data_IF_553578342271
#
_entry.id   IF_553578342271
#
_cell.length_a   1.000
_cell.length_b   1.000
_cell.length_c   1.000
_cell.angle_alpha   90.00
_cell.angle_beta   90.00
_cell.angle_gamma   90.00
#
_symmetry.space_group_name_H-M   'P 1'
#
loop_
_entity.id
_entity.type
_entity.pdbx_description
1 polymer ?
#
# COMPACT_ATOMS: atom_id res chain seq x y z
N UNK A 1 -7.89 -4.27 -10.04
CA UNK A 1 -6.05 -3.80 -10.02
C UNK A 1 -5.82 -2.81 -10.69
N UNK A 2 -6.04 -2.97 -12.04
CA UNK A 2 -5.88 -1.90 -13.27
C UNK A 2 -6.60 -0.40 -12.70
N UNK A 3 -8.05 -0.58 -11.91
CA UNK A 3 -8.76 0.27 -11.85
C UNK A 3 -7.98 1.54 -9.94
N UNK A 4 -7.46 0.31 -9.32
CA UNK A 4 -6.88 1.38 -8.22
C UNK A 4 -5.39 1.80 -8.86
N UNK A 5 -4.28 1.74 -10.34
CA UNK A 5 -3.57 2.47 -10.51
C UNK A 5 -4.04 3.80 -11.34
N UNK A 6 -5.48 3.51 -11.78
CA UNK A 6 -5.69 4.35 -12.41
C UNK A 6 -6.49 5.42 -11.32
N UNK A 7 -7.19 5.20 -10.56
CA UNK A 7 -7.80 6.26 -9.30
C UNK A 7 -6.25 6.54 -8.49
N UNK A 8 -5.43 6.12 -7.98
CA UNK A 8 -4.18 6.48 -7.23
C UNK A 8 -3.34 7.86 -8.32
N UNK A 9 -3.33 7.54 -10.14
CA UNK A 9 -2.75 8.45 -10.54
C UNK A 9 -3.91 9.37 -10.85
N UNK A 10 -5.37 9.70 -10.42
CA UNK A 10 -5.95 10.27 -10.62
C UNK A 10 -6.34 11.21 -9.64
N UNK A 11 -6.35 10.42 -8.68
CA UNK A 11 -5.67 11.45 -7.01
C UNK A 11 -4.98 12.40 -6.95
N UNK A 12 -3.17 11.46 -6.85
CA UNK A 12 -2.39 12.15 -6.94
C UNK A 12 -2.16 13.63 -8.39
N UNK A 13 -2.90 13.08 -9.29
CA UNK A 13 -2.47 14.23 -10.14
C UNK A 13 -3.66 15.54 -10.00
N UNK A 14 -4.58 14.76 -9.19
CA UNK A 14 -5.85 16.04 -8.95
C UNK A 14 -5.46 17.10 -7.58
N UNK A 15 -4.88 16.26 -6.82
CA UNK A 15 -4.58 16.59 -5.77
C UNK A 15 -3.05 17.63 -5.10
N UNK A 16 -2.16 16.94 -6.01
CA UNK A 16 -0.70 16.96 -6.34
C UNK A 16 -0.07 17.78 -7.73
N UNK A 17 -1.14 18.67 -8.39
CA UNK A 17 -0.72 19.30 -9.85
C UNK A 17 0.71 19.88 -9.62
N UNK A 18 1.34 20.06 -9.12
CA UNK A 18 2.74 20.76 -9.05
C UNK A 18 4.21 19.47 -9.03
N UNK A 19 3.95 18.22 -8.76
CA UNK A 19 4.89 17.31 -9.00
C UNK A 19 4.96 16.44 -10.38
N UNK A 20 6.45 16.81 -10.89
CA UNK A 20 6.30 15.72 -12.40
C UNK A 20 6.54 14.34 -12.09
N UNK A 21 6.48 13.46 -10.78
CA UNK A 21 6.40 11.95 -10.63
C UNK A 21 5.30 11.30 -10.13
N UNK A 22 3.95 11.56 -11.01
CA UNK A 22 3.20 11.09 -10.75
C UNK A 22 3.23 9.40 -10.37
N UNK A 23 4.19 8.86 -11.30
CA UNK A 23 4.23 6.97 -11.24
C UNK A 23 4.79 6.90 -10.10
N UNK A 24 5.89 7.26 -9.09
CA UNK A 24 5.73 6.81 -7.80
C UNK A 24 5.37 6.97 -7.06
N UNK A 25 4.15 7.89 -6.75
CA UNK A 25 2.94 7.85 -6.08
C UNK A 25 1.85 6.50 -5.98
N UNK A 26 1.77 6.17 -7.10
CA UNK A 26 0.67 4.83 -7.88
C UNK A 26 1.59 3.31 -7.61
N UNK A 27 3.12 3.68 -7.98
CA UNK A 27 4.00 2.76 -7.36
C UNK A 27 3.44 2.33 -5.88
N UNK A 28 3.95 3.37 -4.90
CA UNK A 28 3.90 3.17 -3.60
C UNK A 28 2.17 2.98 -2.79
N UNK A 29 1.58 3.45 -3.60
CA UNK A 29 -0.20 3.22 -3.43
C UNK A 29 -0.50 1.72 -3.54
N UNK A 30 0.26 1.61 -4.80
CA UNK A 30 -0.01 -0.45 -5.14
C UNK A 30 0.89 -0.92 -4.02
N UNK A 31 2.37 -0.50 -3.61
CA UNK A 31 2.63 -1.21 -2.93
C UNK A 31 2.21 -1.64 -0.93
N UNK A 32 1.61 -0.24 -0.71
CA UNK A 32 1.24 -0.43 0.36
C UNK A 32 -0.31 -1.21 0.72
N UNK A 33 -0.71 -1.00 -0.80
CA UNK A 33 -1.83 -2.41 -1.08
C UNK A 33 -1.51 -3.96 -0.64
N UNK A 34 -0.74 -4.25 -1.01
CA UNK A 34 0.07 -5.55 -1.22
C UNK A 34 0.43 -5.88 0.04
N UNK A 35 0.82 -4.67 0.94
CA UNK A 35 1.82 -5.28 2.24
C UNK A 35 0.78 -5.27 3.58
N UNK A 36 -1.20 -4.48 2.91
CA UNK A 36 -2.09 -4.76 3.64
C UNK A 36 -2.36 -6.29 3.34
N UNK A 37 -2.39 -7.00 2.51
CA UNK A 37 -2.27 -8.28 2.53
C UNK A 37 -2.29 -9.22 3.59
N UNK A 38 -2.97 -9.84 4.35
CA UNK A 38 -2.59 -11.42 5.03
C UNK A 38 -1.87 -12.45 4.15
N UNK A 39 -0.57 -12.33 4.91
CA UNK A 39 0.73 -13.03 4.08
C UNK A 39 0.44 -14.38 4.58
N UNK A 40 -0.43 -14.73 5.61
CA UNK A 40 -0.66 -16.05 6.26
C UNK A 40 -2.22 -16.61 6.45
N UNK A 41 -2.55 -17.42 5.86
CA UNK A 41 -3.88 -18.28 5.53
C UNK A 41 -4.07 -19.41 6.22
N UNK A 42 -4.82 -19.36 7.00
CA UNK A 42 -5.33 -20.73 7.41
C UNK A 42 -6.60 -21.18 7.33
N UNK A 43 -6.04 -22.74 6.62
CA UNK A 43 -7.52 -23.33 5.75
C UNK A 43 -7.97 -24.31 6.49
N UNK A 44 -9.48 -24.03 7.17
CA UNK A 44 -9.64 -25.32 7.80
C UNK A 44 -10.44 -26.20 6.80
N UNK A 45 -9.45 -27.47 7.48
CA UNK A 45 -10.01 -28.97 6.37
C UNK A 45 -11.21 -29.12 6.55
N UNK A 46 -12.40 -29.53 5.63
CA UNK A 46 -13.51 -30.32 5.66
C UNK A 46 -13.60 -31.60 6.80
N UNK A 47 -14.05 -31.65 7.65
CA UNK A 47 -13.69 -33.10 8.88
C UNK A 47 -12.28 -33.31 9.60
N UNK A 48 -11.63 -32.31 9.92
CA UNK A 48 -10.59 -32.15 11.28
C UNK A 48 -10.35 -31.15 11.21
N UNK A 49 -10.13 -31.08 12.83
CA UNK A 49 -10.20 -29.52 13.67
C UNK A 49 -8.55 -29.46 14.02
N UNK A 50 -7.78 -29.22 12.71
CA UNK A 50 -6.38 -28.87 12.52
C UNK A 50 -6.47 -28.38 11.23
N UNK A 51 -6.49 -26.43 11.69
CA UNK A 51 -6.22 -25.54 10.84
C UNK A 51 -4.64 -25.91 10.87
N UNK A 52 -4.40 -25.77 9.00
CA UNK A 52 -2.73 -26.04 8.73
C UNK A 52 -2.64 -23.90 8.15
N UNK A 53 -1.82 -24.14 8.44
CA UNK A 53 -1.61 -23.09 7.82
C UNK A 53 -0.40 -22.73 6.46
N UNK A 54 -1.36 -21.95 5.37
CA UNK A 54 -0.44 -22.26 4.21
C UNK A 54 0.07 -20.78 4.53
N UNK A 55 1.35 -20.97 4.65
CA UNK A 55 2.66 -19.61 4.21
C UNK A 55 3.02 -19.53 3.07
N UNK A 56 3.00 -18.23 2.65
CA UNK A 56 2.86 -17.39 1.21
C UNK A 56 2.22 -17.68 0.43
N UNK A 57 0.36 -17.84 0.39
CA UNK A 57 -0.67 -17.84 -0.17
C UNK A 57 -0.78 -16.37 -0.47
N UNK A 58 -1.24 -15.84 -1.45
CA UNK A 58 -2.54 -14.98 -1.68
C UNK A 58 -3.49 -15.52 -2.53
N UNK A 59 -4.73 -15.03 -1.22
CA UNK A 59 -5.95 -15.25 -2.08
C UNK A 59 -6.89 -14.73 -2.85
N UNK A 60 -7.14 -15.21 -4.19
CA UNK A 60 -7.94 -14.39 -4.99
C UNK A 60 -9.08 -13.59 -4.54
N UNK A 61 -9.83 -13.72 -3.29
CA UNK A 61 -10.04 -12.98 -3.18
C UNK A 61 -10.30 -11.66 -2.49
N UNK A 62 -9.53 -11.25 -2.29
CA UNK A 62 -8.58 -9.95 -1.87
C UNK A 62 -8.14 -9.56 -3.44
N UNK A 63 -7.63 -10.22 -4.14
CA UNK A 63 -7.53 -9.32 -5.53
C UNK A 63 -8.68 -9.37 -6.36
N UNK A 64 -9.73 -10.02 -6.25
CA UNK A 64 -10.95 -9.74 -6.97
C UNK A 64 -11.94 -8.14 -6.79
N UNK A 65 -12.86 -8.27 -6.99
CA UNK A 65 -13.93 -6.75 -6.88
C UNK A 65 -14.07 -6.49 -5.10
N UNK A 66 -14.26 -7.75 -4.62
CA UNK A 66 -13.94 -7.58 -3.06
C UNK A 66 -12.94 -6.74 -2.36
N UNK A 67 -11.60 -6.86 -2.79
CA UNK A 67 -10.47 -6.38 -2.21
C UNK A 67 -10.43 -5.31 -3.33
N UNK A 68 -10.79 -5.25 -4.79
CA UNK A 68 -10.73 -3.43 -4.82
C UNK A 68 -11.29 -2.39 -4.32
N UNK A 69 -12.14 -2.40 -3.56
CA UNK A 69 -12.59 -1.26 -2.84
C UNK A 69 -11.79 -0.82 -1.57
N UNK A 70 -10.90 -2.14 -0.81
CA UNK A 70 -10.01 -1.59 0.28
C UNK A 70 -8.86 -1.22 -0.43
N UNK A 71 -8.80 -1.68 -1.58
CA UNK A 71 -7.49 -0.94 -2.28
C UNK A 71 -7.70 0.21 -2.92
N UNK A 72 -8.46 0.87 -3.16
CA UNK A 72 -9.19 2.47 -3.52
C UNK A 72 -8.20 3.30 -2.30
N UNK A 73 -9.05 2.76 -1.12
CA UNK A 73 -9.27 3.34 -0.15
C UNK A 73 -7.55 3.83 0.76
N UNK A 74 -7.22 2.13 0.77
CA UNK A 74 -5.98 2.14 1.45
C UNK A 74 -4.72 2.54 0.21
N UNK A 75 -4.79 2.75 -1.26
CA UNK A 75 -3.68 3.41 -2.14
C UNK A 75 -4.09 4.86 -2.38
N UNK A 76 -5.32 5.19 -2.01
CA UNK A 76 -5.46 6.75 -2.00
C UNK A 76 -5.01 7.27 -0.60
N UNK A 77 -5.39 6.94 0.45
CA UNK A 77 -4.63 7.28 1.61
C UNK A 77 -3.11 7.58 1.87
N UNK A 78 -2.42 6.14 1.25
CA UNK A 78 -1.08 6.29 0.99
C UNK A 78 -0.59 7.34 -0.10
N UNK A 79 -0.94 7.45 -1.17
CA UNK A 79 -0.87 8.80 -2.00
C UNK A 79 -0.64 9.47 -1.64
N UNK A 80 -1.79 10.43 -0.74
CA UNK A 80 -2.35 11.71 0.15
C UNK A 80 -0.66 11.64 0.90
N UNK A 81 -0.82 10.64 2.30
CA UNK A 81 0.33 10.53 3.00
C UNK A 81 1.96 10.51 2.47
N UNK A 82 2.47 9.92 1.38
CA UNK A 82 3.76 10.35 0.71
C UNK A 82 3.83 11.49 -0.02
N UNK A 83 2.72 11.93 -0.07
CA UNK A 83 2.91 13.50 -1.06
C UNK A 83 2.87 14.65 -0.13
N UNK A 84 2.40 14.53 1.14
CA UNK A 84 2.60 15.27 2.18
C UNK A 84 3.77 14.84 2.96
N UNK A 85 4.24 13.91 3.02
CA UNK A 85 5.58 13.70 3.32
C UNK A 85 6.64 14.64 2.22
N UNK A 86 6.53 14.15 1.17
CA UNK A 86 7.58 15.38 0.11
C UNK A 86 7.34 16.27 0.00
N UNK A 87 6.30 17.29 0.34
CA UNK A 87 6.17 18.33 0.54
C UNK A 87 6.71 19.20 1.76
N UNK A 88 6.70 18.54 2.66
CA UNK A 88 7.82 18.76 4.38
C UNK A 88 9.22 18.91 4.36
N UNK A 89 9.59 18.96 2.87
CA UNK A 89 10.83 18.43 2.32
C UNK A 89 12.04 17.56 2.89
N UNK A 90 11.44 16.31 3.25
CA UNK A 90 11.76 15.21 3.97
C UNK A 90 12.96 14.62 2.65
N UNK A 91 13.48 15.14 1.92
CA UNK A 91 14.52 14.87 0.45
C UNK A 91 15.77 15.02 0.87
N UNK A 92 16.61 14.02 0.84
CA UNK A 92 18.13 13.97 0.99
C UNK A 92 18.37 14.83 -0.68
N UNK A 93 18.89 15.70 -0.51
CA UNK A 93 20.35 17.21 -1.16
C UNK A 93 21.15 15.93 -1.46
N UNK A 94 20.78 15.88 -2.62
CA UNK A 94 22.16 14.72 -3.07
C UNK A 94 22.91 15.95 -4.16
N UNK A 95 24.25 15.45 -3.90
CA UNK A 95 25.34 16.50 -4.43
C UNK A 95 25.37 16.64 -5.92
N UNK A 96 25.84 17.86 -7.05
CA UNK A 96 25.62 18.29 -8.47
C UNK A 96 26.32 16.84 -9.53
N UNK A 97 27.46 15.83 -8.49
CA UNK A 97 28.04 15.12 -9.16
C UNK A 97 27.09 13.71 -9.41
N UNK A 98 25.43 13.79 -9.44
CA UNK A 98 24.78 12.56 -9.72
C UNK A 98 23.85 13.04 -10.65
N UNK A 99 23.70 11.76 -11.53
CA UNK A 99 22.60 12.33 -12.45
C UNK A 99 21.15 12.42 -12.00
N UNK A 100 20.33 13.28 -12.87
CA UNK A 100 19.18 13.81 -12.05
C UNK A 100 18.17 12.49 -11.90
N UNK A 101 17.68 11.33 -12.50
CA UNK A 101 17.30 10.74 -12.80
C UNK A 101 17.41 9.44 -10.79
N UNK A 102 18.87 9.62 -10.54
CA UNK A 102 18.68 9.02 -9.56
C UNK A 102 18.63 9.94 -8.15
N UNK A 103 19.08 10.53 -8.82
CA UNK A 103 18.89 11.70 -7.51
C UNK A 103 17.24 11.70 -7.00
N UNK A 104 16.19 11.89 -8.00
CA UNK A 104 14.94 11.67 -7.98
C UNK A 104 14.64 10.39 -6.94
N UNK A 105 15.12 9.58 -7.17
CA UNK A 105 15.11 8.03 -6.91
C UNK A 105 15.05 8.28 -5.12
N UNK A 106 16.28 8.20 -4.75
CA UNK A 106 16.95 8.54 -3.34
C UNK A 106 16.24 9.84 -2.95
N UNK A 107 15.37 10.98 -3.47
CA UNK A 107 14.59 11.78 -2.99
C UNK A 107 13.38 11.18 -2.45
N UNK A 108 12.89 9.85 -2.72
CA UNK A 108 11.77 9.57 -3.11
C UNK A 108 11.38 8.60 -1.93
N UNK A 109 12.79 7.90 -1.53
CA UNK A 109 12.93 6.57 -0.61
C UNK A 109 12.93 7.33 0.42
N UNK A 110 13.02 8.22 1.20
CA UNK A 110 12.83 8.08 2.86
C UNK A 110 11.45 8.72 2.86
N UNK A 111 10.31 9.30 1.96
CA UNK A 111 9.14 9.32 2.28
C UNK A 111 8.30 8.16 2.00
N UNK A 112 8.86 7.09 0.83
CA UNK A 112 8.15 5.94 0.17
C UNK A 112 8.49 5.13 1.42
N UNK A 113 9.53 4.95 1.88
CA UNK A 113 9.45 4.27 3.29
C UNK A 113 9.06 4.35 4.45
N UNK A 114 8.52 5.84 4.84
CA UNK A 114 7.87 6.21 6.05
C UNK A 114 6.83 5.67 5.48
N UNK A 115 5.97 6.09 4.41
CA UNK A 115 4.58 5.67 3.64
C UNK A 115 4.29 4.39 3.99
N UNK A 116 5.14 3.17 3.60
CA UNK A 116 5.10 1.93 3.71
C UNK A 116 5.16 1.42 5.48
N UNK A 117 5.87 2.10 5.80
CA UNK A 117 6.41 1.67 7.55
C UNK A 117 4.65 1.97 8.32
N UNK A 118 4.11 2.91 8.01
CA UNK A 118 2.65 3.45 8.56
C UNK A 118 1.92 2.46 8.23
N UNK A 119 1.78 2.07 6.98
CA UNK A 119 0.48 1.31 6.67
C UNK A 119 1.18 -0.41 7.38
N UNK A 120 2.35 -0.51 7.39
CA UNK A 120 2.67 -1.98 7.87
C UNK A 120 2.26 -1.99 9.32
N UNK A 121 2.59 -0.75 10.18
CA UNK A 121 2.32 -0.36 11.22
C UNK A 121 0.79 -0.51 11.44
N UNK A 122 -0.20 0.40 10.87
CA UNK A 122 -1.22 0.16 10.75
C UNK A 122 -1.95 -1.18 10.96
N UNK A 123 -1.49 -2.13 9.31
CA UNK A 123 -1.85 -3.49 9.38
C UNK A 123 -1.45 -4.46 10.42
N UNK A 124 -0.72 -4.52 10.90
CA UNK A 124 0.05 -5.12 12.38
C UNK A 124 -1.29 -4.34 13.56
N UNK A 125 -1.13 -3.45 13.60
CA UNK A 125 -2.42 -3.10 14.89
C UNK A 125 -3.76 -3.91 14.57
N UNK A 126 -3.98 -3.60 13.21
CA UNK A 126 -5.43 -4.13 12.71
C UNK A 126 -5.29 -5.42 12.78
N UNK A 127 -4.33 -6.35 13.07
CA UNK A 127 -4.19 -7.60 12.69
C UNK A 127 -4.29 -7.89 14.65
N UNK A 128 -3.77 -7.27 15.35
CA UNK A 128 -3.73 -7.60 16.69
C UNK A 128 -5.20 -6.77 17.65
N UNK A 129 -5.88 -6.12 16.91
CA UNK A 129 -6.99 -5.96 17.64
C UNK A 129 -7.80 -6.67 17.48
N UNK A 130 -8.18 -7.32 15.83
CA UNK A 130 -9.22 -7.42 15.51
C UNK A 130 -8.73 -8.77 14.94
N UNK A 131 -7.79 -9.76 14.72
CA UNK A 131 -7.71 -10.70 14.37
C UNK A 131 -7.71 -10.57 12.86
N UNK A 132 -8.12 -9.88 12.09
CA UNK A 132 -8.52 -9.34 10.80
C UNK A 132 -7.47 -8.69 10.40
N UNK A 133 -7.20 -8.77 8.95
CA UNK A 133 -6.61 -8.02 8.38
C UNK A 133 -7.25 -6.82 7.80
N UNK A 134 -7.15 -5.19 7.50
CA UNK A 134 -7.27 -4.22 7.16
C UNK A 134 -8.89 -4.46 5.86
N UNK A 135 -7.98 -5.27 4.91
CA UNK A 135 -8.42 -5.79 3.84
C UNK A 135 -9.80 -6.61 4.46
N UNK A 136 -9.53 -7.44 5.19
CA UNK A 136 -10.41 -8.92 5.54
C UNK A 136 -12.03 -8.18 6.50
N UNK A 137 -11.45 -6.77 7.09
CA UNK A 137 -12.74 -6.20 8.05
C UNK A 137 -13.58 -5.60 6.83
N UNK A 138 -13.29 -4.76 6.00
CA UNK A 138 -14.07 -4.51 4.89
C UNK A 138 -14.99 -5.59 4.09
N UNK A 139 -14.38 -6.72 3.98
CA UNK A 139 -14.76 -7.87 3.09
C UNK A 139 -15.62 -8.37 4.37
N UNK A 140 -15.58 -8.65 5.75
CA UNK A 140 -16.58 -8.88 6.85
C UNK A 140 -17.68 -7.88 7.25
N UNK A 141 -18.19 -6.66 6.76
CA UNK A 141 -18.77 -5.97 6.46
C UNK A 141 -19.86 -5.81 5.48
N UNK A 142 -19.54 -6.04 4.27
CA UNK A 142 -19.86 -6.23 3.23
C UNK A 142 -20.66 -7.74 2.47
#
# INVERSE_FOLDING_TARGET
MLLVVIFSWEVSTRFFRDRTEHMTDVLFGLAAFFISIPWNFQYAIPNTKRTINVLNYIDTQYLGTQGVFAAILISGCAVWLYNKLMQRNFTIKLPDSVPPAVAQSFSSLIPGSITLGVFIILTGISTACTGKTMPALFLSIL
#
